data_IF_984859171746
#
_entry.id   IF_984859171746
#
_cell.length_a   1.000
_cell.length_b   1.000
_cell.length_c   1.000
_cell.angle_alpha   90.00
_cell.angle_beta   90.00
_cell.angle_gamma   90.00
#
_symmetry.space_group_name_H-M   'P 1'
#
loop_
_entity.id
_entity.type
_entity.pdbx_description
1 polymer ?
#
# COMPACT_ATOMS: atom_id res chain seq x y z
N UNK A 1 32.45 4.87 40.22
CA UNK A 1 32.15 4.98 39.07
C UNK A 1 30.44 5.56 39.05
N UNK A 2 30.59 6.55 39.06
CA UNK A 2 28.44 7.22 39.41
C UNK A 2 27.72 6.72 38.37
N UNK A 3 26.63 6.30 38.82
CA UNK A 3 25.44 5.80 38.01
C UNK A 3 25.08 6.87 37.17
N UNK A 4 24.65 6.97 35.92
CA UNK A 4 24.46 8.15 35.34
C UNK A 4 23.25 8.63 35.53
N UNK A 5 22.97 10.29 35.78
CA UNK A 5 21.77 10.39 36.60
C UNK A 5 20.63 10.20 35.93
N UNK A 6 19.49 10.10 36.54
CA UNK A 6 18.30 9.47 36.19
C UNK A 6 17.81 10.15 34.55
N UNK A 7 17.84 11.74 34.48
CA UNK A 7 17.63 12.42 33.95
C UNK A 7 18.42 12.53 32.55
N UNK A 8 19.53 11.82 32.43
CA UNK A 8 20.93 11.51 31.17
C UNK A 8 19.94 10.62 30.77
N UNK A 9 19.65 9.28 31.28
CA UNK A 9 18.86 7.90 30.93
C UNK A 9 17.91 8.04 29.96
N UNK A 10 17.15 9.25 30.58
CA UNK A 10 15.57 9.53 29.93
C UNK A 10 15.88 10.18 28.57
N UNK A 11 16.81 11.33 28.65
CA UNK A 11 17.39 11.89 27.55
C UNK A 11 17.78 10.98 26.21
N UNK A 12 18.76 10.26 26.91
CA UNK A 12 19.07 9.02 25.98
C UNK A 12 17.99 8.00 25.43
N UNK A 13 16.76 7.35 25.93
CA UNK A 13 15.87 6.62 25.82
C UNK A 13 14.96 7.10 25.06
N UNK A 14 14.66 8.89 25.40
CA UNK A 14 13.99 9.35 24.89
C UNK A 14 14.26 9.47 22.80
N UNK A 15 15.38 10.06 22.80
CA UNK A 15 16.62 9.99 22.05
C UNK A 15 16.53 8.80 21.08
N UNK A 16 17.01 7.60 21.56
CA UNK A 16 16.55 6.26 21.01
C UNK A 16 15.22 6.25 20.45
N UNK A 17 14.31 6.09 21.03
CA UNK A 17 13.03 5.82 20.56
C UNK A 17 12.38 7.01 19.95
N UNK A 18 12.98 8.18 19.75
CA UNK A 18 12.19 8.85 18.51
C UNK A 18 13.14 8.81 17.12
N UNK A 19 14.77 8.25 17.59
CA UNK A 19 15.20 7.84 16.52
C UNK A 19 14.61 6.62 15.74
N UNK A 20 14.19 5.49 16.23
CA UNK A 20 13.70 4.42 16.13
C UNK A 20 12.28 4.68 15.21
N UNK A 21 11.38 5.31 15.66
CA UNK A 21 10.03 5.76 14.97
C UNK A 21 10.27 6.71 13.81
N UNK A 22 11.19 7.24 13.44
CA UNK A 22 11.92 7.61 12.22
C UNK A 22 11.84 7.16 10.85
N UNK A 23 12.83 6.07 11.28
CA UNK A 23 13.34 5.19 10.31
C UNK A 23 12.05 4.90 9.86
N UNK A 24 10.60 4.52 10.39
CA UNK A 24 9.63 4.08 9.95
C UNK A 24 9.07 4.85 9.59
N UNK A 25 9.01 5.98 9.86
CA UNK A 25 7.97 7.54 9.45
C UNK A 25 8.86 7.78 7.86
N UNK A 26 10.30 8.00 7.91
CA UNK A 26 11.03 7.73 6.69
C UNK A 26 10.70 6.90 5.44
N UNK A 27 10.49 5.40 5.63
CA UNK A 27 9.78 4.51 4.95
C UNK A 27 8.72 4.66 4.65
N UNK A 28 7.75 4.96 5.38
CA UNK A 28 5.98 5.48 4.97
C UNK A 28 6.45 6.48 3.57
N UNK A 29 7.15 8.04 3.91
CA UNK A 29 7.53 8.54 3.24
C UNK A 29 7.87 8.29 2.00
N UNK A 30 8.97 7.52 1.97
CA UNK A 30 9.32 6.92 0.39
C UNK A 30 8.09 6.14 -0.28
N UNK A 31 7.61 5.50 0.57
CA UNK A 31 6.33 4.65 -0.28
C UNK A 31 5.13 5.26 -0.28
N UNK A 32 4.85 6.17 -0.11
CA UNK A 32 3.81 7.22 -0.62
C UNK A 32 4.22 8.00 -1.78
N UNK A 33 5.65 8.44 -1.95
CA UNK A 33 5.88 8.95 -2.88
C UNK A 33 5.86 8.33 -4.09
N UNK A 34 6.85 7.11 -3.78
CA UNK A 34 6.89 5.62 -4.77
C UNK A 34 5.08 5.87 -5.18
N UNK A 35 4.04 5.34 -4.39
CA UNK A 35 2.63 5.14 -5.26
C UNK A 35 2.42 6.40 -5.55
N UNK A 36 2.78 7.74 -5.30
CA UNK A 36 1.90 8.89 -6.10
C UNK A 36 2.68 8.76 -7.11
N UNK A 37 3.86 8.84 -7.47
CA UNK A 37 4.76 8.62 -8.99
C UNK A 37 3.61 7.66 -9.58
N UNK A 38 3.72 6.50 -9.00
CA UNK A 38 2.72 5.49 -10.15
C UNK A 38 1.23 6.09 -10.58
N UNK A 39 0.51 6.45 -9.26
CA UNK A 39 -0.83 7.25 -9.52
C UNK A 39 -0.67 8.38 -10.68
N UNK A 40 0.23 9.48 -10.69
CA UNK A 40 0.54 9.93 -11.80
C UNK A 40 0.98 9.53 -13.09
N UNK A 41 2.16 8.67 -13.10
CA UNK A 41 2.28 7.76 -14.34
C UNK A 41 1.07 7.75 -15.29
N UNK A 42 -0.03 6.69 -14.12
CA UNK A 42 -1.19 5.92 -14.57
C UNK A 42 -2.01 7.62 -15.09
N UNK A 43 -2.42 8.12 -14.64
CA UNK A 43 -3.22 9.45 -14.80
C UNK A 43 -2.77 10.13 -16.37
N UNK A 44 -1.63 10.28 -16.51
CA UNK A 44 -1.00 10.87 -17.38
C UNK A 44 -0.76 9.92 -18.87
N UNK A 45 -0.74 8.66 -18.68
CA UNK A 45 -0.81 7.73 -19.60
C UNK A 45 -1.68 7.02 -19.92
N UNK A 46 -2.73 6.32 -19.28
CA UNK A 46 -4.05 5.76 -19.54
C UNK A 46 -5.28 6.47 -18.99
N UNK A 47 -6.44 5.82 -19.49
CA UNK A 47 -7.74 6.52 -19.37
C UNK A 47 -8.23 6.85 -18.27
N UNK A 48 -7.52 5.70 -17.22
CA UNK A 48 -7.83 5.78 -16.21
C UNK A 48 -6.73 5.61 -14.80
N UNK A 49 -6.72 5.96 -13.96
CA UNK A 49 -6.13 5.46 -12.55
C UNK A 49 -6.31 4.42 -12.02
N UNK A 50 -5.15 3.25 -11.45
CA UNK A 50 -5.91 1.96 -10.61
C UNK A 50 -5.83 2.34 -9.31
N UNK A 51 -5.17 3.65 -8.67
CA UNK A 51 -5.25 4.13 -7.17
C UNK A 51 -6.50 4.59 -7.58
N UNK A 52 -7.08 5.07 -6.87
CA UNK A 52 -7.91 5.75 -6.11
C UNK A 52 -7.71 6.83 -5.13
N UNK A 53 -7.25 6.32 -3.88
CA UNK A 53 -6.46 6.86 -3.07
C UNK A 53 -5.24 5.96 -2.25
N UNK A 54 -4.54 6.89 -0.92
CA UNK A 54 -3.60 5.79 -0.58
C UNK A 54 -3.90 6.59 0.94
N UNK A 55 -3.90 5.65 2.16
CA UNK A 55 -3.58 6.26 3.51
C UNK A 55 -2.33 5.47 4.63
N UNK A 56 -1.40 6.34 4.94
CA UNK A 56 -0.42 5.67 5.48
C UNK A 56 -1.31 5.71 7.44
N UNK A 57 -0.11 5.11 7.61
CA UNK A 57 0.04 4.78 9.43
C UNK A 57 1.20 4.81 9.78
N UNK A 58 1.55 5.42 10.66
CA UNK A 58 2.88 4.55 12.06
C UNK A 58 1.79 4.74 13.05
N UNK A 59 2.20 3.37 13.41
CA UNK A 59 1.60 3.14 14.95
C UNK A 59 2.31 2.96 16.24
N UNK A 60 1.64 3.75 16.88
CA UNK A 60 1.91 4.79 18.06
C UNK A 60 2.80 3.35 18.87
N UNK A 61 4.11 4.22 19.69
CA UNK A 61 5.06 3.51 20.58
C UNK A 61 3.83 2.44 21.81
N UNK A 62 2.66 2.68 22.45
CA UNK A 62 2.04 2.54 23.21
C UNK A 62 1.94 0.96 22.34
N UNK A 63 0.86 1.38 21.33
CA UNK A 63 0.61 -0.10 20.54
C UNK A 63 1.53 -0.91 20.22
N UNK A 64 3.00 -0.78 19.77
CA UNK A 64 4.00 -1.52 19.51
C UNK A 64 4.12 -2.11 20.90
N UNK A 65 3.91 -1.90 21.99
CA UNK A 65 4.35 -2.50 23.37
C UNK A 65 3.21 -3.57 23.73
N UNK A 66 2.27 -2.89 23.65
CA UNK A 66 1.05 -3.86 23.64
C UNK A 66 1.17 -5.16 23.05
N UNK A 67 1.24 -4.97 22.03
CA UNK A 67 1.71 -6.56 20.86
C UNK A 67 2.79 -7.10 21.17
N UNK A 68 4.07 -6.10 21.51
CA UNK A 68 5.34 -7.00 22.31
C UNK A 68 5.04 -7.79 23.40
N UNK A 69 4.40 -7.27 24.50
CA UNK A 69 3.17 -7.75 25.32
C UNK A 69 2.72 -9.33 25.36
N UNK A 70 1.65 -8.90 24.36
CA UNK A 70 0.63 -10.20 23.83
C UNK A 70 1.15 -11.14 23.37
N UNK A 71 2.36 -10.94 22.74
CA UNK A 71 3.53 -11.71 22.10
C UNK A 71 4.75 -12.61 22.91
N UNK A 72 5.14 -12.11 24.11
CA UNK A 72 5.54 -12.22 25.52
C UNK A 72 7.29 -12.15 24.50
N UNK A 73 7.22 -11.25 23.80
CA UNK A 73 8.54 -10.60 23.39
C UNK A 73 9.10 -9.76 24.24
N UNK A 74 10.65 -9.87 24.02
CA UNK A 74 11.66 -9.15 24.86
C UNK A 74 11.48 -7.59 24.30
N UNK A 75 11.36 -6.47 25.09
CA UNK A 75 11.97 -5.51 25.25
C UNK A 75 12.29 -4.92 24.96
N UNK A 76 13.04 -4.62 23.78
CA UNK A 76 14.29 -4.09 22.57
C UNK A 76 14.34 -3.73 21.40
N UNK A 77 14.70 -2.54 21.36
CA UNK A 77 14.20 -2.23 19.78
C UNK A 77 14.98 -3.03 18.68
N UNK A 78 16.01 -4.10 18.86
CA UNK A 78 15.73 -5.29 17.82
C UNK A 78 15.05 -6.22 17.84
N UNK A 79 14.09 -6.54 19.00
CA UNK A 79 13.23 -7.17 19.23
C UNK A 79 12.01 -6.88 18.78
N UNK A 80 11.71 -5.90 18.43
CA UNK A 80 10.95 -4.92 17.88
C UNK A 80 10.73 -5.05 16.53
N UNK A 81 12.35 -4.91 16.21
CA UNK A 81 12.40 -4.67 14.31
C UNK A 81 12.08 -5.74 14.00
N UNK A 82 12.57 -7.08 14.64
CA UNK A 82 12.48 -8.43 14.67
C UNK A 82 10.67 -8.91 14.18
N UNK A 83 10.10 -8.67 15.15
CA UNK A 83 8.86 -9.36 15.36
C UNK A 83 7.56 -8.73 15.08
N UNK A 84 7.65 -7.13 14.81
CA UNK A 84 6.26 -6.23 14.60
C UNK A 84 6.73 -5.87 13.26
N UNK A 85 6.30 -6.12 12.39
CA UNK A 85 6.23 -6.11 11.09
C UNK A 85 5.34 -5.03 10.50
N UNK A 86 3.97 -4.75 10.81
CA UNK A 86 3.30 -3.73 10.91
C UNK A 86 3.53 -2.45 11.78
N UNK A 87 4.96 -1.89 12.10
CA UNK A 87 4.83 -0.65 12.34
C UNK A 87 4.76 0.61 11.27
N UNK A 88 4.94 0.60 9.77
CA UNK A 88 4.40 1.18 9.16
C UNK A 88 3.70 0.66 8.60
N UNK A 89 2.50 1.37 8.18
CA UNK A 89 1.56 0.62 7.22
C UNK A 89 1.22 1.56 6.16
N UNK A 90 1.25 0.74 4.81
CA UNK A 90 0.26 1.80 3.58
C UNK A 90 -0.86 0.94 3.52
N UNK A 91 -2.24 1.74 3.05
CA UNK A 91 -3.22 1.05 2.53
C UNK A 91 -3.34 1.60 1.37
N UNK A 92 -3.77 0.98 0.01
CA UNK A 92 -3.55 1.26 -1.28
C UNK A 92 -5.21 0.95 -1.52
N UNK A 93 -6.01 1.98 -1.81
CA UNK A 93 -7.23 1.65 -2.51
C UNK A 93 -7.67 1.95 -4.00
N UNK A 94 -7.58 0.16 -4.67
CA UNK A 94 -8.22 0.43 -6.10
C UNK A 94 -9.56 0.61 -6.81
N UNK A 95 -9.66 0.75 -7.90
CA UNK A 95 -11.03 0.84 -8.30
C UNK A 95 -11.14 -1.09 -8.57
N UNK A 96 -10.76 -1.76 -9.19
CA UNK A 96 -10.68 -3.06 -9.44
C UNK A 96 -9.85 -4.16 -8.86
N UNK A 97 -10.32 -5.24 -9.19
CA UNK A 97 -9.38 -6.37 -8.32
C UNK A 97 -8.30 -6.58 -8.89
N UNK A 98 -8.02 -6.58 -10.65
CA UNK A 98 -6.95 -6.39 -11.53
C UNK A 98 -6.19 -5.28 -11.06
N UNK A 99 -6.16 -4.10 -10.93
CA UNK A 99 -5.53 -3.33 -10.71
C UNK A 99 -4.86 -3.64 -9.42
N UNK A 100 -5.31 -4.19 -8.70
CA UNK A 100 -4.22 -5.16 -7.13
C UNK A 100 -3.68 -5.66 -7.56
N UNK A 101 -3.18 -6.49 -8.20
CA UNK A 101 -2.40 -6.97 -9.07
C UNK A 101 -1.20 -6.62 -9.25
N UNK A 102 -1.69 -5.63 -10.71
CA UNK A 102 -0.54 -5.13 -11.35
C UNK A 102 -0.05 -3.87 -9.96
N UNK A 103 -0.83 -2.92 -9.36
CA UNK A 103 0.06 -2.15 -8.17
C UNK A 103 1.17 -3.41 -7.78
N UNK A 104 0.83 -4.15 -7.34
CA UNK A 104 1.51 -5.48 -6.62
C UNK A 104 2.33 -6.17 -6.91
N UNK A 105 2.36 -6.18 -8.83
CA UNK A 105 3.87 -6.67 -9.64
C UNK A 105 4.56 -5.10 -9.71
N UNK A 106 4.20 -4.48 -10.26
CA UNK A 106 4.90 -3.00 -10.26
C UNK A 106 5.65 -2.16 -8.87
N UNK A 107 5.17 -2.56 -7.28
CA UNK A 107 5.95 -2.47 -6.23
C UNK A 107 7.09 -3.29 -6.43
N UNK A 108 7.06 -4.75 -6.55
CA UNK A 108 7.70 -6.07 -6.53
C UNK A 108 8.69 -5.80 -7.24
N UNK A 109 8.71 -5.25 -8.81
CA UNK A 109 9.64 -5.05 -9.55
C UNK A 109 10.69 -3.47 -9.06
N UNK A 110 10.35 -2.56 -8.31
CA UNK A 110 10.92 -1.60 -7.95
C UNK A 110 11.97 -2.75 -7.53
N UNK A 111 13.53 -2.22 -7.54
CA UNK A 111 15.04 -2.64 -7.58
C UNK A 111 15.39 -2.46 -6.10
N UNK A 112 14.95 -1.69 -5.33
CA UNK A 112 15.22 -0.91 -4.18
C UNK A 112 14.23 -1.45 -2.99
N UNK A 113 12.64 -1.93 -3.40
CA UNK A 113 11.98 -2.66 -2.81
C UNK A 113 12.12 -4.32 -2.02
N UNK A 114 13.00 -4.93 -1.08
CA UNK A 114 13.14 -6.01 -0.80
C UNK A 114 11.59 -6.52 -0.57
N UNK A 115 10.51 -7.52 -1.16
CA UNK A 115 9.62 -8.16 -0.68
C UNK A 115 10.70 -9.58 0.30
N UNK A 116 9.15 -9.21 1.05
CA UNK A 116 9.67 -10.28 2.24
C UNK A 116 8.63 -11.30 2.31
N UNK A 117 7.20 -11.13 2.52
CA UNK A 117 6.24 -11.82 2.14
C UNK A 117 5.22 -11.34 1.57
N UNK A 118 3.92 -12.51 0.97
CA UNK A 118 2.93 -11.94 -0.02
C UNK A 118 1.43 -12.78 0.88
N UNK A 119 0.74 -12.45 0.84
CA UNK A 119 -0.18 -12.89 1.83
C UNK A 119 -1.63 -12.42 0.53
N UNK A 120 -2.15 -13.22 0.05
CA UNK A 120 -3.24 -13.15 -0.62
C UNK A 120 -4.47 -13.46 -0.43
N UNK A 121 -5.30 -12.92 0.31
CA UNK A 121 -6.50 -12.87 1.03
C UNK A 121 -7.43 -12.66 -0.09
N UNK A 122 -7.74 -12.12 -1.34
CA UNK A 122 -8.69 -11.87 -2.10
C UNK A 122 -8.64 -13.68 -2.84
N UNK A 123 -7.45 -14.14 -3.11
CA UNK A 123 -7.64 -15.78 -3.45
C UNK A 123 -8.05 -16.64 -2.57
N UNK A 124 -7.39 -16.55 -1.69
CA UNK A 124 -7.56 -17.24 -0.27
C UNK A 124 -7.94 -16.38 1.08
N UNK A 125 -9.95 -15.95 0.88
CA UNK A 125 -9.91 -14.94 2.10
C UNK A 125 -10.17 -15.47 3.30
N UNK A 126 -10.15 -14.72 4.47
CA UNK A 126 -10.15 -15.37 5.86
C UNK A 126 -11.65 -16.05 5.85
N UNK A 127 -12.15 -16.98 6.97
CA UNK A 127 -12.86 -17.46 7.55
C UNK A 127 -14.26 -16.64 7.74
N UNK A 128 -13.71 -15.16 8.32
CA UNK A 128 -14.79 -14.11 8.37
C UNK A 128 -15.11 -13.39 7.15
N UNK A 129 -14.54 -14.00 5.99
CA UNK A 129 -14.79 -12.84 4.79
C UNK A 129 -13.91 -11.93 4.26
N UNK A 130 -13.07 -11.75 5.04
CA UNK A 130 -12.04 -10.78 5.19
C UNK A 130 -10.70 -10.96 4.28
N UNK A 131 -11.12 -9.90 2.93
CA UNK A 131 -10.04 -9.81 1.79
C UNK A 131 -9.39 -8.48 1.76
N UNK A 132 -8.21 -8.94 1.28
CA UNK A 132 -7.06 -8.09 0.94
C UNK A 132 -5.49 -8.75 0.03
N UNK A 133 -4.98 -8.03 -0.48
CA UNK A 133 -3.52 -8.25 -0.16
C UNK A 133 -2.73 -7.63 0.44
N UNK A 134 -2.04 -7.99 0.73
CA UNK A 134 -0.89 -8.19 1.96
C UNK A 134 0.38 -8.49 1.71
N UNK A 135 0.97 -7.25 0.70
CA UNK A 135 2.35 -7.32 0.66
C UNK A 135 3.53 -6.60 1.92
N UNK A 136 4.56 -7.35 2.43
CA UNK A 136 5.13 -7.16 2.84
C UNK A 136 6.99 -6.61 2.73
N UNK A 137 7.23 -5.77 2.70
CA UNK A 137 8.47 -5.13 2.24
C UNK A 137 9.86 -4.59 2.88
N UNK A 138 10.57 -4.50 2.86
CA UNK A 138 12.30 -3.93 3.26
C UNK A 138 12.44 -3.02 2.66
N UNK A 139 12.63 -1.70 3.42
CA UNK A 139 12.60 -0.19 2.38
C UNK A 139 13.68 0.60 3.07
N UNK A 140 14.92 0.23 2.16
CA UNK A 140 16.02 1.38 2.78
C UNK A 140 15.59 3.20 2.88
N UNK A 141 16.33 3.33 4.13
CA UNK A 141 16.14 4.65 4.72
C UNK A 141 17.62 4.76 4.98
N UNK A 142 17.99 6.03 4.36
CA UNK A 142 19.25 6.41 4.50
C UNK A 142 19.18 7.79 5.60
N UNK A 143 19.56 7.42 6.56
CA UNK A 143 20.07 8.25 8.01
C UNK A 143 21.38 9.02 8.20
N UNK A 144 21.66 9.69 8.98
CA UNK A 144 22.91 10.88 9.08
C UNK A 144 24.13 9.66 9.71
N UNK A 145 24.25 8.50 9.72
CA UNK A 145 24.86 7.75 10.18
C UNK A 145 25.33 6.40 9.32
N UNK A 146 24.12 6.75 8.45
CA UNK A 146 24.21 4.92 7.83
C UNK A 146 22.57 4.74 7.49
N UNK A 147 22.75 3.47 6.35
CA UNK A 147 21.26 2.70 5.60
C UNK A 147 20.85 2.10 7.14
N UNK A 148 19.46 2.51 7.11
CA UNK A 148 18.58 1.15 7.74
C UNK A 148 17.60 0.50 6.99
N UNK A 149 17.06 -0.33 7.50
CA UNK A 149 16.16 -0.82 6.59
C UNK A 149 15.19 -1.26 7.51
N UNK A 150 13.45 -0.64 7.03
CA UNK A 150 12.28 -0.87 8.00
C UNK A 150 11.13 -1.45 6.85
N UNK A 151 10.58 -2.28 7.72
CA UNK A 151 9.95 -3.22 7.40
C UNK A 151 8.53 -2.64 7.20
N UNK A 152 7.96 -2.15 5.71
CA UNK A 152 6.30 -1.76 5.47
C UNK A 152 5.23 -2.59 5.31
N UNK A 153 4.16 -2.97 5.94
CA UNK A 153 2.90 -3.51 5.29
C UNK A 153 2.34 -2.58 4.76
N UNK A 154 1.60 -3.21 3.37
CA UNK A 154 1.34 -2.64 2.31
C UNK A 154 -0.46 -3.38 1.93
N UNK A 155 -1.63 -2.95 2.38
CA UNK A 155 -2.56 -3.48 2.12
C UNK A 155 -3.14 -3.16 0.65
N UNK A 156 -3.42 -3.71 0.16
CA UNK A 156 -3.97 -3.23 -1.37
C UNK A 156 -5.03 -3.51 -1.16
N UNK A 157 -6.31 -2.98 -1.71
CA UNK A 157 -8.01 -3.81 -1.78
C UNK A 157 -8.73 -2.82 -2.60
N UNK A 158 -10.11 -3.48 -2.87
CA UNK A 158 -10.76 -2.67 -3.93
C UNK A 158 -11.51 -1.75 -2.93
N UNK A 159 -12.34 -0.59 -3.54
CA UNK A 159 -12.88 0.48 -2.39
C UNK A 159 -13.91 -0.74 -2.09
N UNK A 160 -14.71 -1.53 -2.04
CA UNK A 160 -16.02 -2.26 -1.66
C UNK A 160 -14.82 -3.37 -0.28
N UNK A 161 -14.07 -3.94 -0.42
CA UNK A 161 -12.83 -4.35 -0.05
C UNK A 161 -12.31 -3.37 1.49
N UNK A 162 -12.19 -2.11 1.33
CA UNK A 162 -11.53 -1.18 2.27
C UNK A 162 -12.99 -0.77 2.92
N UNK A 163 -14.14 -0.74 2.64
CA UNK A 163 -15.19 -0.21 3.35
C UNK A 163 -16.07 -1.04 4.01
N UNK A 164 -15.75 -2.80 3.59
CA UNK A 164 -16.25 -3.83 4.78
C UNK A 164 -14.99 -3.93 5.91
N UNK A 165 -13.71 -4.08 5.40
CA UNK A 165 -12.86 -4.14 7.01
C UNK A 165 -13.12 -3.32 7.58
N UNK A 166 -13.15 -1.85 7.51
CA UNK A 166 -13.02 -0.59 8.19
C UNK A 166 -14.29 -0.84 8.84
N UNK A 167 -15.69 -1.52 8.62
CA UNK A 167 -16.94 -1.94 9.30
C UNK A 167 -16.79 -2.58 10.14
N UNK A 168 -16.16 -3.87 10.21
CA UNK A 168 -15.80 -5.00 11.09
C UNK A 168 -14.73 -4.67 11.63
N UNK A 169 -13.55 -3.92 11.35
CA UNK A 169 -12.82 -3.70 12.63
C UNK A 169 -13.59 -2.67 13.47
N UNK A 170 -14.47 -2.14 13.09
CA UNK A 170 -15.23 -0.56 14.25
C UNK A 170 -16.05 -1.19 15.03
N UNK A 171 -16.51 -2.40 14.65
CA UNK A 171 -17.57 -3.12 15.01
C UNK A 171 -16.91 -4.39 15.99
N UNK A 172 -15.46 -5.13 16.16
CA UNK A 172 -14.88 -5.37 17.00
C UNK A 172 -14.03 -4.71 17.55
N UNK A 173 -13.58 -3.68 17.39
CA UNK A 173 -12.64 -2.89 18.63
C UNK A 173 -13.65 -2.59 19.56
N UNK A 174 -15.25 -1.93 19.15
CA UNK A 174 -15.98 -1.40 19.81
C UNK A 174 -16.84 -2.24 20.86
N UNK A 175 -16.87 -3.71 20.67
CA UNK A 175 -17.62 -4.33 21.19
C UNK A 175 -16.96 -5.57 22.65
N UNK A 176 -15.33 -5.12 22.73
CA UNK A 176 -14.74 -5.48 23.12
C UNK A 176 -14.48 -6.40 23.94
N UNK A 177 -15.42 -8.14 23.53
CA UNK A 177 -16.42 -8.60 24.02
C UNK A 177 -16.53 -10.08 23.06
N UNK A 178 -17.01 -11.12 22.82
CA UNK A 178 -17.12 -12.10 21.41
C UNK A 178 -18.29 -11.30 21.29
N UNK A 179 -17.99 -11.26 20.09
CA UNK A 179 -18.78 -10.66 19.06
C UNK A 179 -19.95 -11.49 18.16
N UNK A 180 -21.95 -11.56 18.80
CA UNK A 180 -22.41 -13.02 18.62
C UNK A 180 -22.24 -13.55 17.02
N UNK A 181 -22.40 -14.63 17.05
CA UNK A 181 -22.41 -15.46 15.53
C UNK A 181 -22.77 -15.30 14.96
N UNK A 182 -24.03 -14.90 15.11
CA UNK A 182 -25.33 -14.13 14.07
C UNK A 182 -24.75 -12.99 13.10
N UNK A 183 -23.74 -11.85 14.36
CA UNK A 183 -23.26 -10.76 13.91
C UNK A 183 -22.09 -10.98 12.50
N UNK A 184 -21.14 -12.43 13.49
CA UNK A 184 -20.08 -12.85 12.39
C UNK A 184 -20.55 -13.50 11.08
N UNK A 185 -21.77 -14.21 10.88
CA UNK A 185 -22.45 -14.49 9.73
C UNK A 185 -23.14 -13.28 8.90
N UNK A 186 -23.53 -12.38 9.68
CA UNK A 186 -24.29 -10.88 8.72
C UNK A 186 -23.09 -10.36 8.28
N UNK A 187 -21.45 -10.23 8.74
CA UNK A 187 -20.51 -9.70 7.92
C UNK A 187 -20.16 -10.54 6.99
N UNK A 188 -20.07 -12.08 7.31
CA UNK A 188 -19.68 -13.01 6.40
C UNK A 188 -19.99 -12.64 4.74
N UNK A 189 -21.37 -12.66 5.19
CA UNK A 189 -23.00 -12.56 3.80
C UNK A 189 -22.25 -11.11 2.78
N UNK A 190 -22.37 -10.07 4.08
CA UNK A 190 -21.79 -8.61 3.38
C UNK A 190 -20.01 -8.83 2.64
N UNK A 191 -19.53 -9.42 2.93
CA UNK A 191 -17.97 -9.87 1.99
C UNK A 191 -18.46 -10.15 1.18
N UNK A 192 -19.23 -10.87 1.20
CA UNK A 192 -19.41 -12.10 -0.07
C UNK A 192 -20.14 -11.08 -1.29
N UNK A 193 -21.11 -10.24 -0.60
CA UNK A 193 -22.04 -9.66 -1.42
C UNK A 193 -21.13 -8.56 -2.19
N UNK A 194 -20.07 -7.96 -1.15
CA UNK A 194 -19.01 -6.70 -1.54
C UNK A 194 -18.44 -7.79 -2.71
N UNK A 195 -17.70 -8.86 -2.60
CA UNK A 195 -17.18 -9.87 -3.52
C UNK A 195 -17.86 -9.60 -5.01
N UNK A 196 -18.90 -9.94 -4.46
CA UNK A 196 -19.71 -10.28 -6.33
C UNK A 196 -19.81 -9.11 -6.98
N UNK A 197 -20.67 -7.69 -5.80
CA UNK A 197 -19.87 -6.67 -6.95
C UNK A 197 -19.12 -5.81 -7.33
N UNK A 198 -17.75 -6.46 -6.90
CA UNK A 198 -16.36 -6.31 -7.36
C UNK A 198 -16.05 -6.94 -8.57
N UNK A 199 -16.39 -8.06 -8.78
CA UNK A 199 -16.49 -9.03 -9.88
C UNK A 199 -17.77 -8.45 -10.81
N UNK A 200 -18.35 -7.95 -10.70
CA UNK A 200 -19.78 -7.32 -11.70
C UNK A 200 -19.07 -5.89 -12.46
N UNK A 201 -18.41 -5.28 -11.59
CA UNK A 201 -17.56 -4.24 -11.83
C UNK A 201 -16.82 -4.30 -12.82
N UNK A 202 -15.77 -4.97 -12.42
CA UNK A 202 -14.45 -5.91 -13.15
C UNK A 202 -15.17 -6.16 -14.78
N UNK A 203 -16.18 -7.07 -14.24
CA UNK A 203 -16.71 -7.33 -15.73
C UNK A 203 -17.20 -5.96 -16.71
N UNK A 204 -18.02 -5.17 -16.09
CA UNK A 204 -18.39 -4.31 -16.75
C UNK A 204 -17.64 -3.10 -17.55
N UNK A 205 -16.20 -2.92 -16.39
CA UNK A 205 -15.11 -2.35 -17.16
C UNK A 205 -14.59 -2.97 -18.04
N UNK A 206 -14.30 -4.27 -18.25
CA UNK A 206 -13.58 -4.79 -19.11
C UNK A 206 -14.28 -4.56 -20.59
N UNK A 207 -15.77 -5.09 -20.48
CA UNK A 207 -16.19 -5.24 -21.71
C UNK A 207 -16.34 -3.31 -22.26
N UNK A 208 -16.61 -2.62 -21.36
CA UNK A 208 -16.36 -0.84 -21.90
C UNK A 208 -15.44 -0.69 -22.66
N UNK A 209 -13.61 -1.14 -22.11
CA UNK A 209 -12.65 -1.23 -22.55
C UNK A 209 -12.52 -2.22 -24.31
N UNK A 210 -13.23 -3.07 -23.82
CA UNK A 210 -12.71 -4.02 -25.55
C UNK A 210 -14.03 -3.35 -26.79
N UNK A 211 -14.90 -2.49 -26.15
CA UNK A 211 -15.60 -1.78 -26.85
C UNK A 211 -15.03 -0.21 -27.39
N UNK A 212 -14.51 0.12 -26.49
CA UNK A 212 -13.42 1.43 -26.49
C UNK A 212 -12.02 1.25 -27.64
N UNK A 213 -11.64 -0.08 -27.25
CA UNK A 213 -10.44 -0.44 -28.49
C UNK A 213 -11.11 -1.02 -29.79
N UNK A 214 -12.03 -1.16 -30.13
CA UNK A 214 -12.83 -1.79 -31.07
C UNK A 214 -13.28 0.13 -32.14
N UNK A 215 -13.14 0.84 -31.24
CA UNK A 215 -14.05 1.97 -31.90
C UNK A 215 -12.65 2.70 -32.07
N UNK A 216 -11.65 2.81 -31.23
CA UNK A 216 -10.54 3.43 -31.36
C UNK A 216 -9.26 3.39 -32.59
N UNK A 217 -9.48 2.65 -33.76
CA UNK A 217 -8.57 2.35 -34.82
C UNK A 217 -8.67 3.78 -35.71
N UNK A 218 -9.25 4.97 -35.38
CA UNK A 218 -8.90 6.36 -35.95
C UNK A 218 -8.85 7.39 -34.91
N UNK A 219 -7.58 7.92 -34.70
CA UNK A 219 -7.39 8.96 -34.79
C UNK A 219 -5.45 9.38 -34.82
N UNK A 220 -5.22 9.97 -35.40
CA UNK A 220 -3.24 9.53 -35.70
C UNK A 220 -3.46 11.58 -34.85
N UNK A 221 -3.92 12.53 -34.75
CA UNK A 221 -3.54 13.75 -34.22
C UNK A 221 -3.31 14.01 -32.94
N UNK A 222 -4.06 12.94 -32.12
CA UNK A 222 -3.75 12.76 -30.56
C UNK A 222 -2.40 12.62 -30.04
N UNK A 223 -1.91 11.96 -30.87
CA UNK A 223 -0.66 11.29 -30.39
C UNK A 223 0.78 12.47 -30.86
N UNK A 224 0.59 13.46 -30.93
CA UNK A 224 1.69 14.52 -31.02
C UNK A 224 1.73 15.63 -29.28
N UNK A 225 0.94 14.87 -28.75
CA UNK A 225 1.34 15.94 -27.78
C UNK A 225 1.35 15.24 -26.04
N UNK A 226 2.31 15.31 -25.30
CA UNK A 226 2.18 14.72 -23.75
C UNK A 226 1.92 15.70 -22.72
N UNK A 227 1.31 15.46 -21.74
CA UNK A 227 0.68 16.02 -20.78
C UNK A 227 1.48 15.97 -19.30
N UNK A 228 2.14 16.65 -19.14
CA UNK A 228 2.91 16.68 -17.71
C UNK A 228 2.74 17.89 -16.46
N UNK A 229 2.13 17.69 -15.57
CA UNK A 229 2.05 18.57 -14.27
C UNK A 229 0.92 19.48 -14.83
N UNK A 230 0.19 19.59 -15.66
CA UNK A 230 -0.80 20.26 -16.15
C UNK A 230 -0.39 21.69 -17.30
N UNK A 231 0.72 20.91 -17.61
CA UNK A 231 1.14 21.52 -18.97
C UNK A 231 1.69 20.58 -20.12
N UNK A 232 0.94 21.42 -21.18
CA UNK A 232 1.39 20.74 -22.40
C UNK A 232 2.32 20.88 -22.98
N UNK A 233 2.83 19.55 -23.48
CA UNK A 233 4.01 19.60 -24.42
C UNK A 233 4.18 19.12 -25.56
N UNK A 234 4.30 19.65 -26.73
CA UNK A 234 4.25 18.92 -27.71
C UNK A 234 5.63 17.90 -28.45
N UNK A 235 5.32 17.12 -28.68
CA UNK A 235 6.43 16.50 -29.08
C UNK A 235 7.52 16.65 -30.62
N UNK A 236 9.03 17.19 -30.09
CA UNK A 236 9.26 17.78 -31.17
C UNK A 236 9.68 16.52 -32.09
N UNK A 237 9.69 17.31 -33.38
CA UNK A 237 9.66 16.20 -35.03
C UNK A 237 10.81 15.62 -34.54
N UNK A 238 12.20 15.89 -34.18
CA UNK A 238 13.19 15.19 -34.10
C UNK A 238 12.89 14.19 -32.71
N UNK A 239 11.72 14.55 -32.06
CA UNK A 239 12.18 12.79 -30.76
C UNK A 239 11.47 12.10 -32.03
N UNK A 240 10.05 12.17 -32.75
CA UNK A 240 9.36 11.26 -33.18
C UNK A 240 10.73 10.64 -34.15
N UNK A 241 12.24 10.77 -34.66
CA UNK A 241 12.80 10.21 -35.00
C UNK A 241 13.64 8.77 -34.30
N UNK A 242 13.51 8.83 -33.62
CA UNK A 242 13.74 7.88 -32.57
C UNK A 242 12.46 6.30 -32.31
N UNK A 243 11.54 7.06 -32.99
CA UNK A 243 10.33 5.92 -33.30
C UNK A 243 10.98 4.49 -34.76
N UNK A 244 11.90 5.14 -35.42
CA UNK A 244 12.22 5.05 -36.85
C UNK A 244 13.18 4.38 -36.84
N UNK A 245 14.23 4.58 -35.23
CA UNK A 245 15.61 4.05 -35.68
C UNK A 245 15.69 2.75 -34.70
N UNK A 246 14.90 1.85 -34.73
CA UNK A 246 14.43 0.54 -34.10
C UNK A 246 14.78 -0.43 -34.87
N UNK A 247 14.91 -0.60 -36.11
CA UNK A 247 14.90 -0.80 -37.53
C UNK A 247 16.47 -1.23 -37.70
N UNK A 248 17.26 -1.22 -37.30
CA UNK A 248 18.81 -1.96 -38.43
C UNK A 248 19.54 -2.64 -37.18
#
# INVERSE_FOLDING_TARGET
MNAPHPIDQFKKFKYEITRFMMIYKFALDQMETKIEVLKEEFQSLHDYSPIEHTKSRLKSPESIMNKMFRKNHELTFDSIKKNIKDIAGVRITCSFISDIYRIKDMLCNQSDLRVLEVKDYIENPKPNGYQSLHLLVEVPVYMSNGEERACVEIQIRTIAMDFWASLEHKIFYKYNKDVPERLTRELKSAADSANALDQQMERLHREIQEIKDAENERDEEELRRIIINNQQFTLPSNLLKLLGDGEH
#
